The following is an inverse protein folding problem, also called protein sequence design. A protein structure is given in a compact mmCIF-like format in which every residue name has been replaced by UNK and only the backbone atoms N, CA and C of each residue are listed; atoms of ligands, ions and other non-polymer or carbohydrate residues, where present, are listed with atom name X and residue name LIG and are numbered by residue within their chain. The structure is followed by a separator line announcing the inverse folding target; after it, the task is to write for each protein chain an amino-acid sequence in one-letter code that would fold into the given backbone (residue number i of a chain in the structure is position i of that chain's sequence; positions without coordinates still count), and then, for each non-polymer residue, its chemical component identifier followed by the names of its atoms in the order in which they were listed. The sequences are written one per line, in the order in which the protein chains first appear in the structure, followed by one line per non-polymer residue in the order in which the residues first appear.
data_IF_662460535403
#
_entry.id   IF_662460535403
#
_cell.length_a   1.000
_cell.length_b   1.000
_cell.length_c   1.000
_cell.angle_alpha   90.00
_cell.angle_beta   90.00
_cell.angle_gamma   90.00
#
_symmetry.space_group_name_H-M   'P 1'
#
loop_
_entity.id
_entity.type
_entity.pdbx_description
1 polymer ?
#
# COMPACT_ATOMS: atom_id res chain seq x y z
N UNK A 1 -29.46 10.29 12.33
CA UNK A 1 -28.77 9.11 11.49
C UNK A 1 -27.78 9.41 10.99
N UNK A 2 -26.45 9.07 11.60
CA UNK A 2 -24.94 9.53 11.04
C UNK A 2 -25.10 8.55 9.74
N UNK A 3 -24.69 9.02 8.45
CA UNK A 3 -24.39 7.85 7.36
C UNK A 3 -22.82 7.16 8.32
N UNK A 4 -23.42 6.32 8.52
CA UNK A 4 -22.21 5.19 8.53
C UNK A 4 -21.44 4.93 7.00
N UNK A 5 -19.85 5.47 7.51
CA UNK A 5 -19.34 5.81 6.07
C UNK A 5 -18.82 4.16 5.69
N UNK A 6 -19.09 3.95 4.66
CA UNK A 6 -18.84 2.31 4.48
C UNK A 6 -17.72 1.80 4.56
N UNK A 7 -16.98 1.42 5.87
CA UNK A 7 -15.43 0.96 4.77
C UNK A 7 -16.09 0.31 3.33
N UNK A 8 -14.86 0.63 2.46
CA UNK A 8 -14.83 0.32 1.47
C UNK A 8 -14.82 -1.37 1.11
N UNK A 9 -15.47 -2.23 0.42
CA UNK A 9 -15.39 -3.08 0.48
C UNK A 9 -14.28 -4.16 0.25
N UNK A 10 -13.70 -5.52 0.86
CA UNK A 10 -12.10 -5.67 0.74
C UNK A 10 -11.75 -6.11 -0.49
N UNK A 11 -12.89 -5.68 -1.39
CA UNK A 11 -12.54 -5.89 -2.87
C UNK A 11 -12.76 -5.08 -3.59
N UNK A 12 -13.33 -3.47 -3.17
CA UNK A 12 -12.98 -2.31 -3.81
C UNK A 12 -11.26 -2.19 -3.87
N UNK A 13 -10.96 -2.30 -2.41
CA UNK A 13 -9.22 -2.05 -2.40
C UNK A 13 -8.45 -2.98 -3.81
N UNK A 14 -9.12 -3.64 -4.14
CA UNK A 14 -8.15 -4.16 -5.27
C UNK A 14 -7.85 -3.75 -6.69
N UNK A 15 -9.00 -2.73 -6.52
CA UNK A 15 -8.28 -1.99 -8.19
C UNK A 15 -7.49 -0.59 -7.80
N UNK A 16 -7.13 -0.23 -9.14
CA UNK A 16 -5.86 0.10 -9.30
C UNK A 16 -6.55 1.52 -8.40
N UNK A 17 -5.29 2.15 -8.30
CA UNK A 17 -5.40 3.53 -7.24
C UNK A 17 -5.78 4.76 -8.47
N UNK A 18 -6.59 5.84 -8.41
CA UNK A 18 -7.34 6.49 -8.85
C UNK A 18 -5.75 6.95 -10.41
N UNK A 19 -5.85 6.37 -11.05
CA UNK A 19 -4.40 5.87 -12.33
C UNK A 19 -4.23 6.96 -13.02
N UNK A 20 -4.26 8.65 -12.50
CA UNK A 20 -4.22 9.22 -13.29
C UNK A 20 -3.05 10.23 -13.63
N UNK A 21 -1.97 9.66 -12.94
CA UNK A 21 -0.51 10.09 -13.25
C UNK A 21 0.74 9.21 -12.94
N UNK A 22 0.62 8.31 -12.53
CA UNK A 22 1.69 7.01 -11.93
C UNK A 22 1.92 5.77 -13.06
N UNK A 23 0.97 5.56 -14.22
CA UNK A 23 1.05 5.04 -15.10
C UNK A 23 2.06 5.44 -16.09
N UNK A 24 2.71 6.62 -16.60
CA UNK A 24 3.63 7.40 -17.14
C UNK A 24 4.75 6.37 -17.05
N UNK A 25 4.78 5.60 -15.92
CA UNK A 25 6.18 4.42 -15.49
C UNK A 25 5.60 3.15 -15.79
N UNK A 26 6.27 2.70 -16.83
CA UNK A 26 6.08 1.19 -17.14
C UNK A 26 6.40 0.22 -16.61
N UNK A 27 7.25 0.30 -15.51
CA UNK A 27 7.72 -0.88 -14.05
C UNK A 27 5.98 -0.59 -13.55
N UNK A 28 5.78 0.26 -13.21
CA UNK A 28 4.68 0.85 -12.41
C UNK A 28 3.21 -0.25 -12.97
N UNK A 29 3.23 -0.05 -14.25
CA UNK A 29 2.40 -0.42 -14.63
C UNK A 29 2.24 -1.82 -14.75
N UNK A 30 3.06 -2.39 -15.08
CA UNK A 30 3.50 -4.07 -15.14
C UNK A 30 3.11 -4.39 -13.56
N UNK A 31 3.00 -3.90 -12.72
CA UNK A 31 2.72 -4.19 -11.60
C UNK A 31 0.90 -4.78 -11.42
N UNK A 32 0.39 -3.95 -12.31
CA UNK A 32 -1.11 -4.29 -12.09
C UNK A 32 -1.51 -4.41 -13.45
N UNK A 33 -1.05 -5.80 -14.13
CA UNK A 33 -1.07 -6.76 -14.97
C UNK A 33 -1.43 -7.85 -14.42
N UNK A 34 -2.85 -8.85 -15.06
CA UNK A 34 -3.15 -9.39 -14.68
C UNK A 34 -2.38 -10.89 -14.42
N UNK A 35 -0.87 -10.63 -14.91
CA UNK A 35 -0.14 -11.79 -14.61
C UNK A 35 0.68 -11.48 -13.28
N UNK A 36 0.53 -10.22 -13.06
CA UNK A 36 1.37 -9.76 -11.30
C UNK A 36 1.24 -10.98 -10.23
N UNK A 37 2.11 -11.19 -9.53
CA UNK A 37 1.87 -12.00 -8.29
C UNK A 37 1.48 -10.83 -7.07
N UNK A 38 -0.19 -10.91 -7.04
CA UNK A 38 -0.68 -10.45 -5.80
C UNK A 38 -0.53 -10.88 -4.90
N UNK A 39 0.15 -10.39 -3.53
CA UNK A 39 0.29 -10.97 -2.18
C UNK A 39 -0.34 -10.16 -1.23
N UNK A 40 -1.47 -10.91 -0.26
CA UNK A 40 -2.37 -10.35 0.24
C UNK A 40 -2.15 -10.79 1.49
N UNK A 41 -1.80 -9.39 2.63
CA UNK A 41 -2.18 -9.98 4.17
C UNK A 41 -2.90 -9.06 5.00
N UNK A 42 -4.09 -9.78 6.10
CA UNK A 42 -4.68 -8.72 6.95
C UNK A 42 -4.30 -9.29 8.35
N UNK A 43 -3.82 -7.86 8.94
CA UNK A 43 -3.49 -7.56 10.31
C UNK A 43 -4.66 -7.22 10.88
N UNK A 44 -4.56 -6.89 12.55
CA UNK A 44 -5.43 -6.04 12.60
C UNK A 44 -5.81 -5.18 12.25
N UNK A 45 -7.65 -4.57 11.65
CA UNK A 45 -7.70 -3.09 11.30
C UNK A 45 -6.85 -2.56 10.24
N UNK A 46 -5.68 -3.26 9.59
CA UNK A 46 -5.27 -3.31 8.58
C UNK A 46 -5.27 -4.11 7.30
N UNK A 47 -5.42 -3.64 6.17
CA UNK A 47 -5.56 -4.70 4.74
C UNK A 47 -4.35 -4.00 4.19
N UNK A 48 -3.39 -5.27 3.40
CA UNK A 48 -2.24 -4.94 2.85
C UNK A 48 -1.84 -5.60 1.60
N UNK A 49 -1.86 -5.39 0.45
CA UNK A 49 -1.26 -5.89 -0.77
C UNK A 49 -0.13 -5.63 -1.47
N UNK A 50 0.73 -6.31 -1.69
CA UNK A 50 1.87 -6.61 -2.20
C UNK A 50 1.83 -7.19 -3.74
N UNK A 51 2.30 -6.24 -4.73
CA UNK A 51 2.10 -6.49 -6.10
C UNK A 51 3.26 -6.84 -6.44
N UNK A 52 3.29 -7.66 -7.55
CA UNK A 52 5.06 -7.86 -8.09
C UNK A 52 4.67 -8.11 -9.48
N UNK A 53 5.31 -7.55 -10.37
CA UNK A 53 5.00 -7.76 -11.89
C UNK A 53 6.06 -9.50 -11.99
N UNK A 54 5.90 -10.21 -13.32
CA UNK A 54 5.78 -11.03 -13.71
C UNK A 54 7.61 -11.14 -14.09
N UNK A 55 8.24 -10.34 -14.43
CA UNK A 55 9.47 -9.15 -14.60
C UNK A 55 10.43 -9.13 -13.56
N UNK A 56 9.16 -8.91 -12.22
CA UNK A 56 10.00 -8.20 -10.76
C UNK A 56 11.12 -6.61 -10.95
N UNK A 57 10.49 -6.64 -12.03
CA UNK A 57 11.36 -4.51 -12.48
C UNK A 57 10.75 -3.99 -11.27
N UNK A 58 9.67 -4.15 -10.54
CA UNK A 58 9.45 -3.20 -9.16
C UNK A 58 8.69 -4.21 -8.25
N UNK A 59 8.13 -3.24 -7.07
CA UNK A 59 7.45 -3.63 -6.12
C UNK A 59 6.03 -2.80 -5.78
N UNK A 60 4.94 -2.83 -5.62
CA UNK A 60 4.19 -2.18 -5.49
C UNK A 60 3.38 -2.74 -4.14
N UNK A 61 3.28 -1.80 -2.96
CA UNK A 61 2.67 -1.94 -2.03
C UNK A 61 1.35 -0.95 -1.55
N UNK A 62 0.36 -1.25 -1.25
CA UNK A 62 -0.97 -1.07 -1.28
C UNK A 62 -1.36 -1.31 0.49
N UNK A 63 -1.56 -0.47 1.00
CA UNK A 63 -1.98 -0.55 2.92
C UNK A 63 -3.31 0.15 2.90
N UNK A 64 -4.12 -0.13 3.69
CA UNK A 64 -5.11 0.39 3.91
C UNK A 64 -5.53 0.23 5.45
N UNK A 65 -6.23 1.10 5.97
CA UNK A 65 -6.73 0.90 7.11
C UNK A 65 -8.19 1.50 7.79
N UNK A 66 -8.46 -0.31 7.89
CA UNK A 66 -10.20 -0.87 8.21
C UNK A 66 -10.36 -0.01 8.92
N UNK A 67 -9.48 0.53 9.89
CA UNK A 67 -9.83 0.74 11.69
C UNK A 67 -10.68 2.16 11.63
N UNK A 68 -11.52 2.77 13.04
CA UNK A 68 -12.12 4.05 13.22
C UNK A 68 -11.18 4.86 13.77
N UNK A 69 -9.46 4.38 13.78
CA UNK A 69 -8.59 4.35 14.32
C UNK A 69 -7.48 5.07 13.55
N UNK A 70 -6.43 5.90 13.82
CA UNK A 70 -5.01 5.84 12.96
C UNK A 70 -4.65 4.27 13.28
N UNK A 71 -3.77 3.81 12.10
CA UNK A 71 -2.71 2.65 12.29
C UNK A 71 -1.85 2.96 11.86
N UNK A 72 -0.91 2.71 12.59
CA UNK A 72 1.04 2.66 12.51
C UNK A 72 1.45 1.28 12.10
N UNK A 73 2.42 1.42 11.04
CA UNK A 73 2.40 0.50 10.52
C UNK A 73 4.42 0.28 10.09
N UNK A 74 5.05 -0.59 10.29
CA UNK A 74 6.01 -0.43 10.31
C UNK A 74 6.66 -1.33 8.74
N UNK A 75 6.55 -0.78 7.75
CA UNK A 75 7.05 -0.92 6.00
C UNK A 75 8.18 -2.49 6.56
N UNK A 76 9.27 -2.11 7.27
CA UNK A 76 10.43 -3.19 7.36
C UNK A 76 9.65 -4.12 8.40
N UNK A 77 9.38 -4.45 9.25
CA UNK A 77 8.38 -5.71 9.80
C UNK A 77 7.39 -6.15 8.96
N UNK A 78 6.97 -5.23 8.22
CA UNK A 78 6.24 -6.16 7.41
C UNK A 78 6.40 -6.86 5.58
N UNK A 79 7.59 -6.02 5.49
CA UNK A 79 8.49 -6.94 4.52
C UNK A 79 9.52 -6.88 4.55
N UNK A 80 10.24 -7.51 5.21
CA UNK A 80 11.41 -7.99 5.73
C UNK A 80 12.34 -8.13 4.39
N UNK A 81 11.83 -8.65 3.60
CA UNK A 81 12.88 -8.75 2.13
C UNK A 81 13.17 -7.26 1.64
N UNK A 82 12.61 -6.30 1.97
CA UNK A 82 12.49 -5.02 1.23
C UNK A 82 12.66 -3.85 2.49
N UNK A 83 13.37 -4.35 3.66
CA UNK A 83 14.04 -3.96 5.07
C UNK A 83 14.70 -2.63 4.27
N UNK A 84 15.73 -2.65 3.33
CA UNK A 84 16.38 -1.74 2.71
C UNK A 84 15.96 -0.98 1.45
N UNK A 85 14.64 -1.36 1.16
CA UNK A 85 14.63 -0.15 -0.09
C UNK A 85 13.94 0.98 0.73
N UNK A 86 14.15 1.54 -0.27
CA UNK A 86 13.62 3.09 0.05
C UNK A 86 11.66 2.86 -0.61
N UNK A 87 10.68 3.87 -0.22
CA UNK A 87 9.70 4.11 -0.45
C UNK A 87 8.82 5.17 -0.94
N UNK A 88 8.73 4.81 -2.32
CA UNK A 88 7.95 6.39 -3.05
C UNK A 88 6.29 6.19 -3.15
N UNK A 89 6.00 7.25 -2.94
CA UNK A 89 4.72 7.69 -2.84
C UNK A 89 3.89 7.62 -4.42
N UNK A 90 2.99 6.54 -4.62
CA UNK A 90 1.99 6.56 -5.73
C UNK A 90 0.69 7.79 -5.32
N UNK A 91 -0.20 6.92 -4.79
CA UNK A 91 -1.44 7.83 -4.16
C UNK A 91 -1.86 7.38 -2.66
N UNK A 92 -2.79 8.05 -2.89
CA UNK A 92 -3.63 8.11 -1.55
C UNK A 92 -3.46 9.43 -0.25
N UNK A 93 -3.00 8.85 0.79
CA UNK A 93 -3.11 9.95 2.33
C UNK A 93 -2.19 9.26 3.15
N UNK A 94 -1.00 9.61 3.70
CA UNK A 94 0.20 9.02 4.45
C UNK A 94 0.52 9.97 5.01
N UNK A 95 0.96 9.67 6.57
CA UNK A 95 2.57 10.54 7.44
C UNK A 95 3.37 9.30 7.41
N UNK A 96 3.98 10.27 7.57
CA UNK A 96 5.76 9.07 7.62
C UNK A 96 6.06 9.61 9.45
N UNK A 97 6.86 8.81 9.96
CA UNK A 97 7.46 8.56 11.38
C UNK A 97 8.64 7.99 11.40
N UNK A 98 10.07 8.23 11.96
CA UNK A 98 11.11 7.88 12.28
C UNK A 98 10.87 6.25 12.95
N UNK A 99 11.33 5.21 12.88
CA UNK A 99 11.35 4.29 13.22
C UNK A 99 12.92 3.48 13.91
N UNK A 100 12.80 2.31 14.73
CA UNK A 100 13.68 1.92 15.02
C UNK A 100 14.50 1.10 14.07
N UNK A 101 13.81 0.70 13.25
CA UNK A 101 14.22 -0.23 12.12
C UNK A 101 14.12 0.42 10.92
N UNK A 102 13.47 1.87 10.52
CA UNK A 102 13.93 2.37 9.27
C UNK A 102 11.85 3.54 9.36
N UNK A 103 11.39 3.31 8.93
CA UNK A 103 10.27 4.33 8.47
C UNK A 103 8.69 3.71 8.88
N UNK A 104 8.11 4.27 9.38
CA UNK A 104 6.59 4.35 9.99
C UNK A 104 5.65 4.94 9.57
N UNK A 105 4.84 4.14 8.43
CA UNK A 105 3.57 5.06 8.30
C UNK A 105 2.16 4.38 8.71
N UNK A 106 2.01 5.95 8.89
CA UNK A 106 0.91 6.08 9.64
C UNK A 106 -0.49 6.80 8.72
N UNK A 107 -1.56 5.63 8.79
CA UNK A 107 -3.03 6.12 7.75
C UNK A 107 -3.82 6.57 8.56
N UNK A 108 -4.35 7.71 8.53
CA UNK A 108 -5.76 8.08 9.06
C UNK A 108 -7.12 6.65 8.96
N UNK A 109 -7.39 7.21 9.78
CA UNK A 109 -9.13 6.23 9.69
C UNK A 109 -9.53 5.83 8.57
N UNK A 110 -10.09 4.51 7.77
CA UNK A 110 -10.55 4.59 6.71
C UNK A 110 -9.28 5.44 4.97
N UNK A 111 -8.19 5.35 5.98
CA UNK A 111 -7.23 5.98 5.07
C UNK A 111 -6.38 4.69 4.34
N UNK A 112 -5.45 5.39 3.29
CA UNK A 112 -5.19 4.33 2.58
C UNK A 112 -4.13 4.54 1.59
N UNK A 113 -2.99 4.21 1.00
CA UNK A 113 -2.12 4.68 0.64
C UNK A 113 -1.19 3.75 -0.60
N UNK A 114 -0.46 3.58 -1.38
CA UNK A 114 0.00 2.85 -2.35
C UNK A 114 1.54 3.60 -2.39
N UNK A 115 2.63 2.79 -2.45
CA UNK A 115 3.59 3.36 -2.83
C UNK A 115 4.56 1.81 -3.51
N UNK A 116 5.31 2.53 -3.71
CA UNK A 116 6.52 1.44 -4.85
C UNK A 116 8.29 1.40 -4.22
N UNK A 117 8.28 0.57 -3.81
CA UNK A 117 10.01 0.10 -3.83
C UNK A 117 10.62 0.97 -4.78
N UNK A 118 11.91 1.09 -4.06
CA UNK A 118 13.20 1.83 -5.54
C UNK A 118 14.64 1.38 -4.94
N UNK A 119 15.33 0.98 -5.48
CA UNK A 119 16.70 0.02 -5.53
C UNK A 119 17.58 1.25 -5.20
#
# INVERSE_FOLDING_TARGET
MTPHLAAPTQTDWTQVPEMTRCLDTPHLAAAFADDAVVRRMDTEGTGIVVREPADRSCVVLGLYNSSTTEARISLNALLPEHANSAWRFISGSMRTSPAIDGMDVHLEAAGHVWLTATS
#
